data_IF_288730883693
#
_entry.id   IF_288730883693
#
_cell.length_a   1.000
_cell.length_b   1.000
_cell.length_c   1.000
_cell.angle_alpha   90.00
_cell.angle_beta   90.00
_cell.angle_gamma   90.00
#
_symmetry.space_group_name_H-M   'P 1'
#
loop_
_entity.id
_entity.type
_entity.pdbx_description
1 polymer ?
#
# COMPACT_ATOMS: atom_id res chain seq x y z
N UNK A 1 11.27 16.92 -14.48
CA UNK A 1 11.63 15.65 -14.87
C UNK A 1 10.38 14.93 -14.05
N UNK A 2 9.40 13.95 -15.02
CA UNK A 2 8.36 13.71 -14.14
C UNK A 2 8.74 12.51 -13.93
N UNK A 3 8.72 11.56 -12.77
CA UNK A 3 8.68 10.23 -11.97
C UNK A 3 6.98 9.72 -11.87
N UNK A 4 7.39 8.39 -12.63
CA UNK A 4 5.93 7.57 -12.40
C UNK A 4 6.23 6.39 -11.24
N UNK A 5 5.56 6.50 -10.61
CA UNK A 5 5.92 5.38 -9.26
C UNK A 5 4.77 3.97 -9.45
N UNK A 6 5.64 2.88 -9.48
CA UNK A 6 3.87 1.98 -9.47
C UNK A 6 3.95 1.42 -8.15
N UNK A 7 2.94 0.72 -7.77
CA UNK A 7 3.34 -0.08 -6.26
C UNK A 7 2.72 -1.37 -6.50
N UNK A 8 3.28 -2.44 -5.97
CA UNK A 8 3.02 -3.65 -5.89
C UNK A 8 2.37 -4.15 -5.37
N UNK A 9 0.71 -4.16 -5.20
CA UNK A 9 0.21 -4.19 -4.13
C UNK A 9 -0.73 -5.68 -3.87
N UNK A 10 -0.83 -6.18 -5.66
CA UNK A 10 -1.82 -7.41 -5.78
C UNK A 10 -1.61 -8.72 -4.55
N UNK A 11 -1.01 -8.98 -4.11
CA UNK A 11 -1.04 -10.37 -2.71
C UNK A 11 -1.89 -10.27 -2.18
N UNK A 12 -2.38 -11.57 -2.14
CA UNK A 12 -3.79 -11.85 -1.49
C UNK A 12 -3.13 -11.85 0.53
N UNK A 13 -1.95 -12.25 0.64
CA UNK A 13 -1.17 -12.51 1.62
C UNK A 13 -1.48 -13.83 2.90
N UNK A 14 -2.38 -14.43 2.37
CA UNK A 14 -2.63 -15.85 2.71
C UNK A 14 -1.57 -16.48 4.58
N UNK A 15 -0.81 -15.72 4.54
CA UNK A 15 -0.05 -15.84 5.96
C UNK A 15 -0.56 -14.82 6.83
N UNK A 16 -1.51 -14.21 6.68
CA UNK A 16 -2.23 -13.09 7.66
C UNK A 16 -3.13 -14.00 8.03
N UNK A 17 -4.01 -14.62 7.88
CA UNK A 17 -4.71 -15.79 8.12
C UNK A 17 -6.06 -14.93 8.23
N UNK A 18 -6.43 -14.02 7.66
CA UNK A 18 -7.69 -13.29 7.00
C UNK A 18 -7.99 -12.78 5.98
N UNK A 19 -9.39 -13.27 5.52
CA UNK A 19 -9.88 -12.62 4.52
C UNK A 19 -9.36 -11.73 3.50
N UNK A 20 -8.93 -10.36 4.36
CA UNK A 20 -8.48 -8.75 3.90
C UNK A 20 -7.06 -9.37 3.67
N UNK A 21 -7.10 -8.92 1.93
CA UNK A 21 -5.66 -8.84 1.91
C UNK A 21 -4.28 -7.48 2.48
N UNK A 22 -3.46 -8.48 2.86
CA UNK A 22 -2.29 -7.90 3.85
C UNK A 22 -2.22 -6.26 3.34
N UNK A 23 -1.68 -5.26 2.11
CA UNK A 23 -2.03 -4.33 2.35
C UNK A 23 -3.36 -3.33 2.96
N UNK A 24 -4.06 -3.99 3.06
CA UNK A 24 -5.72 -3.55 3.48
C UNK A 24 -5.45 -3.38 5.13
N UNK A 25 -4.95 -3.96 5.55
CA UNK A 25 -4.65 -4.20 7.23
C UNK A 25 -4.22 -2.64 7.97
N UNK A 26 -4.86 -2.49 8.70
CA UNK A 26 -4.55 -1.01 9.05
C UNK A 26 -3.60 -1.01 9.96
N UNK A 27 -3.00 0.20 10.16
CA UNK A 27 -1.35 0.22 11.15
C UNK A 27 -2.28 1.83 11.68
N UNK A 28 -2.43 2.02 12.72
CA UNK A 28 -2.72 3.70 13.14
C UNK A 28 -3.95 4.26 12.36
N UNK A 29 -5.05 2.99 12.28
CA UNK A 29 -6.01 3.64 12.03
C UNK A 29 -5.95 3.84 10.12
N UNK A 30 -5.29 3.44 9.79
CA UNK A 30 -5.24 3.69 8.70
C UNK A 30 -4.76 2.80 7.57
N UNK A 31 -5.35 2.36 6.00
CA UNK A 31 -4.36 0.83 5.36
C UNK A 31 -3.21 1.07 5.27
N UNK A 32 -2.38 -0.28 5.50
CA UNK A 32 -1.11 -0.23 5.27
C UNK A 32 -0.86 0.08 3.80
N UNK A 33 -1.55 0.49 2.60
CA UNK A 33 -1.23 0.56 1.53
C UNK A 33 -0.88 2.48 1.52
N UNK A 34 -1.85 3.26 2.51
CA UNK A 34 -1.72 4.57 2.25
C UNK A 34 -0.49 4.94 2.68
N UNK A 35 0.38 4.75 3.69
CA UNK A 35 1.78 4.76 3.76
C UNK A 35 2.42 5.10 2.53
N UNK A 36 2.32 3.77 1.77
CA UNK A 36 2.99 3.66 0.82
C UNK A 36 2.78 4.69 -0.90
N UNK A 37 1.47 4.76 -0.75
CA UNK A 37 0.43 5.96 -1.52
C UNK A 37 1.13 7.34 -1.31
N UNK A 38 1.07 7.99 -0.16
CA UNK A 38 1.60 9.10 0.22
C UNK A 38 2.92 9.44 -0.07
N UNK A 39 3.89 8.88 -0.02
CA UNK A 39 5.05 8.71 -0.44
C UNK A 39 5.04 8.49 -1.75
N UNK A 40 4.52 7.69 -2.71
CA UNK A 40 4.71 7.59 -3.90
C UNK A 40 3.89 8.93 -4.90
N UNK A 41 3.26 9.30 -3.70
CA UNK A 41 2.25 10.83 -4.60
C UNK A 41 3.38 11.82 -4.13
N UNK A 42 4.10 11.82 -3.36
CA UNK A 42 5.10 12.73 -3.08
C UNK A 42 6.38 13.23 -4.05
N UNK A 43 6.75 12.04 -4.80
CA UNK A 43 7.46 12.10 -5.15
C UNK A 43 7.09 11.74 -7.34
N UNK A 44 5.94 11.54 -7.22
CA UNK A 44 5.41 11.65 -8.52
C UNK A 44 4.84 13.02 -9.06
N UNK A 45 4.65 13.53 -8.07
CA UNK A 45 4.03 15.65 -8.51
C UNK A 45 5.55 15.85 -8.69
#
# INVERSE_FOLDING_TARGET
>A
MSIKVIVLCAGKGTRMKSEKAKVMHEIMGQPMSKYIYDIAKEISN
#
